data_IF_695083875827
#
_entry.id   IF_695083875827
#
_cell.length_a   1.000
_cell.length_b   1.000
_cell.length_c   1.000
_cell.angle_alpha   90.00
_cell.angle_beta   90.00
_cell.angle_gamma   90.00
#
_symmetry.space_group_name_H-M   'P 1'
#
loop_
_entity.id
_entity.type
_entity.pdbx_description
1 polymer ?
#
# COMPACT_ATOMS: atom_id res chain seq x y z
N UNK A 1 8.59 -3.59 -7.98
CA UNK A 1 9.74 -4.05 -7.05
C UNK A 1 10.89 -4.89 -7.83
N UNK A 2 11.87 -4.60 -7.27
CA UNK A 2 13.13 -5.20 -7.51
C UNK A 2 13.76 -5.23 -6.20
N UNK A 3 14.90 -6.60 -6.52
CA UNK A 3 15.72 -6.57 -5.14
C UNK A 3 16.87 -7.39 -5.85
N UNK A 4 18.39 -6.73 -5.37
CA UNK A 4 19.51 -7.75 -5.88
C UNK A 4 19.43 -9.16 -4.44
N UNK A 5 18.74 -9.45 -3.75
CA UNK A 5 18.29 -10.78 -2.57
C UNK A 5 17.83 -11.49 -3.89
N UNK A 6 18.59 -12.84 -3.04
CA UNK A 6 16.93 -14.27 -3.69
C UNK A 6 16.08 -13.93 -3.45
N UNK A 7 14.94 -14.61 -3.66
CA UNK A 7 14.10 -14.60 -3.53
C UNK A 7 13.92 -15.49 -1.86
N UNK A 8 15.01 -16.17 -1.60
CA UNK A 8 14.84 -17.08 -0.06
C UNK A 8 15.55 -15.78 0.85
N UNK A 9 16.42 -14.94 0.41
CA UNK A 9 16.98 -13.87 1.36
C UNK A 9 15.63 -12.98 1.86
N UNK A 10 15.30 -12.39 0.61
CA UNK A 10 13.89 -11.68 0.69
C UNK A 10 12.88 -12.27 2.06
N UNK A 11 12.40 -13.58 1.51
CA UNK A 11 11.45 -14.60 2.72
C UNK A 11 12.02 -14.62 3.78
N UNK A 12 13.16 -15.10 4.29
CA UNK A 12 14.36 -15.10 5.43
C UNK A 12 13.73 -13.51 6.14
N UNK A 13 13.79 -12.73 5.39
CA UNK A 13 13.62 -11.23 6.16
C UNK A 13 12.08 -10.86 6.37
N UNK A 14 11.42 -11.17 5.52
CA UNK A 14 9.73 -11.21 6.00
C UNK A 14 9.33 -12.23 7.23
N UNK A 15 9.96 -12.93 7.13
CA UNK A 15 9.40 -14.07 8.38
C UNK A 15 10.30 -14.39 9.36
N UNK A 16 11.38 -13.30 9.36
CA UNK A 16 12.31 -13.01 10.54
C UNK A 16 11.72 -11.60 11.44
N UNK A 17 11.11 -10.92 10.40
CA UNK A 17 10.75 -9.37 10.50
C UNK A 17 9.81 -8.93 11.74
N UNK A 18 9.32 -10.17 12.15
CA UNK A 18 7.52 -9.93 13.13
C UNK A 18 7.89 -9.14 14.43
N UNK A 19 8.86 -8.59 14.75
CA UNK A 19 9.16 -7.81 15.80
C UNK A 19 10.07 -6.74 16.01
N UNK A 20 9.56 -5.82 14.93
CA UNK A 20 10.58 -4.58 15.17
C UNK A 20 9.78 -3.39 14.24
N UNK A 21 9.75 -2.27 14.78
CA UNK A 21 9.06 -0.90 14.57
C UNK A 21 10.14 -0.13 13.92
N UNK A 22 9.42 0.38 13.10
CA UNK A 22 10.13 1.59 12.23
C UNK A 22 10.76 2.78 12.99
N UNK A 23 12.57 2.11 13.04
CA UNK A 23 12.83 3.18 13.90
C UNK A 23 14.09 3.90 12.90
N UNK A 24 14.07 4.94 12.72
CA UNK A 24 15.35 5.39 11.97
C UNK A 24 16.49 5.86 13.04
N UNK A 25 17.51 5.22 13.10
CA UNK A 25 18.37 4.99 14.43
C UNK A 25 19.69 4.87 13.66
N UNK A 26 20.63 5.91 13.55
CA UNK A 26 21.62 6.30 13.48
C UNK A 26 22.63 5.19 13.98
N UNK A 27 24.04 4.91 13.65
CA UNK A 27 24.94 3.92 13.97
C UNK A 27 25.71 4.14 15.70
N UNK A 28 25.94 3.25 16.10
CA UNK A 28 26.49 3.25 17.48
C UNK A 28 27.23 1.97 17.47
N UNK A 29 28.52 1.76 17.02
CA UNK A 29 29.22 0.61 17.43
C UNK A 29 29.23 0.91 18.94
N UNK A 30 28.79 -0.58 19.76
CA UNK A 30 29.05 -0.64 21.05
C UNK A 30 29.55 -2.36 21.19
N UNK A 31 30.41 -2.27 21.83
CA UNK A 31 31.07 -3.98 21.67
C UNK A 31 30.97 -4.88 22.77
N UNK A 32 30.63 -6.12 22.09
CA UNK A 32 30.15 -6.98 23.45
C UNK A 32 30.80 -7.91 24.25
N UNK A 33 30.20 -7.25 25.62
CA UNK A 33 30.80 -8.29 26.71
C UNK A 33 30.65 -9.55 26.41
N UNK A 34 31.25 -9.97 26.79
CA UNK A 34 31.85 -11.91 26.85
C UNK A 34 31.24 -12.34 28.49
N UNK A 35 30.24 -13.40 28.74
CA UNK A 35 29.87 -13.22 29.78
C UNK A 35 29.94 -15.13 29.54
N UNK A 36 30.92 -15.64 30.87
CA UNK A 36 31.45 -17.10 30.98
C UNK A 36 29.90 -17.47 31.42
N UNK A 37 29.79 -18.99 31.41
CA UNK A 37 28.88 -19.72 31.81
C UNK A 37 29.04 -20.12 33.22
N UNK A 38 27.82 -20.21 33.46
CA UNK A 38 27.38 -21.19 34.84
C UNK A 38 25.90 -22.10 34.87
N UNK A 39 26.89 -23.19 35.26
CA UNK A 39 25.41 -24.69 34.87
C UNK A 39 24.17 -24.39 36.06
N UNK A 40 23.26 -24.45 35.57
CA UNK A 40 21.90 -24.64 36.15
C UNK A 40 21.80 -26.36 36.24
N UNK A 41 22.39 -27.17 37.40
CA UNK A 41 21.57 -28.42 37.53
C UNK A 41 20.28 -28.37 38.08
N UNK A 42 18.91 -28.57 37.53
CA UNK A 42 18.14 -29.49 38.23
C UNK A 42 16.55 -28.73 38.39
N UNK A 43 15.30 -28.64 37.61
CA UNK A 43 14.46 -29.20 38.26
C UNK A 43 13.57 -29.97 37.28
N UNK A 44 13.00 -31.05 37.93
CA UNK A 44 12.36 -32.09 36.87
C UNK A 44 10.56 -31.53 37.08
N UNK A 45 10.38 -32.37 36.10
CA UNK A 45 8.94 -33.03 36.07
C UNK A 45 8.04 -32.19 36.39
N UNK A 46 7.16 -31.94 35.13
CA UNK A 46 5.27 -32.14 35.08
C UNK A 46 5.06 -32.64 34.22
N UNK A 47 3.76 -33.96 34.30
CA UNK A 47 3.36 -34.45 33.22
C UNK A 47 2.11 -33.76 32.98
N UNK A 48 1.63 -34.14 31.87
CA UNK A 48 0.48 -34.40 31.08
C UNK A 48 -0.88 -33.56 31.70
N UNK A 49 -1.47 -32.48 30.54
CA UNK A 49 -2.84 -32.82 30.45
C UNK A 49 -3.29 -33.15 29.12
N UNK A 50 -4.14 -34.12 29.10
CA UNK A 50 -5.06 -34.34 27.91
C UNK A 50 -5.97 -33.77 27.54
N UNK A 51 -6.57 -33.35 26.24
CA UNK A 51 -7.12 -32.54 25.60
C UNK A 51 -8.67 -33.52 25.36
N UNK A 52 -9.12 -33.63 26.19
CA UNK A 52 -10.68 -34.20 26.35
C UNK A 52 -11.73 -32.97 25.83
N UNK A 53 -12.54 -33.51 24.49
CA UNK A 53 -13.69 -32.89 24.15
C UNK A 53 -14.96 -32.17 24.94
N UNK A 54 -15.26 -31.47 24.60
CA UNK A 54 -16.68 -30.87 24.92
C UNK A 54 -17.15 -29.77 24.14
N UNK A 55 -18.42 -29.58 23.25
CA UNK A 55 -19.74 -29.98 24.22
C UNK A 55 -20.58 -28.91 23.57
N UNK A 56 -21.35 -29.00 22.47
CA UNK A 56 -22.08 -27.85 22.91
C UNK A 56 -23.83 -27.59 24.06
N UNK A 57 -24.00 -26.57 24.56
CA UNK A 57 -24.59 -26.39 25.77
C UNK A 57 -25.02 -25.52 25.78
N UNK A 58 -26.43 -25.23 25.07
CA UNK A 58 -27.14 -23.94 25.05
C UNK A 58 -27.53 -22.61 26.21
N UNK A 59 -27.36 -21.81 25.89
CA UNK A 59 -28.16 -20.89 26.81
C UNK A 59 -29.00 -20.82 27.75
N UNK A 60 -28.75 -19.74 28.74
CA UNK A 60 -30.08 -19.42 29.54
C UNK A 60 -29.27 -18.12 30.15
N UNK A 61 -30.40 -17.10 30.51
CA UNK A 61 -30.15 -15.56 30.56
C UNK A 61 -29.42 -15.20 31.94
N UNK A 62 -28.72 -14.84 32.14
CA UNK A 62 -28.23 -13.82 33.30
C UNK A 62 -28.34 -12.45 33.64
N UNK A 63 -29.49 -12.03 34.41
CA UNK A 63 -29.76 -10.56 34.46
C UNK A 63 -28.57 -9.85 35.01
N UNK A 64 -28.19 -8.93 34.84
CA UNK A 64 -27.02 -7.98 35.49
C UNK A 64 -27.76 -7.16 36.20
N UNK A 65 -27.30 -7.99 37.98
CA UNK A 65 -27.72 -6.97 39.02
C UNK A 65 -26.58 -5.75 38.93
N UNK A 66 -27.19 -4.55 38.56
CA UNK A 66 -26.74 -3.42 38.90
C UNK A 66 -25.65 -2.88 40.29
N UNK A 67 -24.35 -2.47 40.61
CA UNK A 67 -24.16 -2.95 41.70
C UNK A 67 -23.78 -1.30 41.35
N UNK A 68 -24.10 -0.26 42.36
CA UNK A 68 -23.50 1.16 42.20
C UNK A 68 -22.24 1.68 43.29
N UNK A 69 -21.34 2.32 42.70
CA UNK A 69 -20.21 2.53 43.79
C UNK A 69 -18.51 2.20 42.95
N UNK A 70 -18.45 2.80 41.98
CA UNK A 70 -16.56 2.99 41.91
C UNK A 70 -16.62 4.21 41.30
N UNK A 71 -16.81 5.28 41.33
CA UNK A 71 -16.59 6.31 40.65
C UNK A 71 -14.92 7.07 41.07
N UNK A 72 -14.45 6.85 39.79
CA UNK A 72 -12.90 7.26 39.52
C UNK A 72 -11.98 6.66 38.98
N UNK A 73 -11.99 6.51 37.29
CA UNK A 73 -10.87 6.48 36.53
C UNK A 73 -10.82 6.41 35.23
N UNK A 74 -11.71 7.27 35.00
CA UNK A 74 -11.71 7.99 32.95
C UNK A 74 -10.77 9.05 33.08
N UNK A 75 -9.93 8.41 31.88
CA UNK A 75 -8.91 9.42 31.52
C UNK A 75 -7.64 8.72 31.06
N UNK A 76 -7.94 7.86 30.35
CA UNK A 76 -7.07 7.15 29.33
C UNK A 76 -7.93 7.29 27.92
N UNK A 77 -8.88 8.24 27.35
CA UNK A 77 -9.43 7.72 25.91
C UNK A 77 -8.05 8.37 24.98
N UNK A 78 -6.85 7.77 24.96
CA UNK A 78 -5.84 7.93 24.48
C UNK A 78 -6.27 8.28 22.85
N UNK A 79 -6.93 9.54 22.24
CA UNK A 79 -6.68 9.15 20.92
C UNK A 79 -5.55 8.44 19.69
N UNK A 80 -6.52 7.18 20.13
CA UNK A 80 -5.76 6.50 18.39
C UNK A 80 -5.91 6.96 17.25
N UNK A 81 -5.35 8.32 17.11
CA UNK A 81 -5.45 9.13 16.30
C UNK A 81 -4.63 8.81 15.18
N UNK A 82 -5.43 8.28 13.85
CA UNK A 82 -4.60 8.01 12.99
C UNK A 82 -3.19 7.33 12.76
N UNK A 83 -2.61 6.13 13.50
CA UNK A 83 -1.53 5.43 12.70
C UNK A 83 -2.08 5.14 10.99
N UNK A 84 -1.62 5.97 9.99
CA UNK A 84 -2.20 5.47 9.09
C UNK A 84 -1.64 4.02 8.64
N UNK A 85 -2.38 3.14 8.45
CA UNK A 85 -1.98 1.42 8.52
C UNK A 85 -0.63 1.45 6.73
N UNK A 86 0.55 1.50 7.29
CA UNK A 86 1.04 1.19 5.84
C UNK A 86 0.77 -0.05 5.55
N UNK A 87 0.35 -0.28 3.87
CA UNK A 87 -0.16 -1.30 3.26
C UNK A 87 1.11 -1.92 2.54
N UNK A 88 2.46 -1.44 2.52
CA UNK A 88 3.83 -2.04 1.67
C UNK A 88 4.27 -2.73 2.71
N UNK A 89 4.56 -4.19 2.60
CA UNK A 89 5.01 -5.12 3.16
C UNK A 89 7.24 -5.38 3.51
N UNK A 90 7.47 -4.93 2.36
CA UNK A 90 8.63 -4.69 2.41
C UNK A 90 9.57 -3.46 1.87
N UNK A 91 10.48 -3.44 1.82
CA UNK A 91 11.43 -2.26 1.75
C UNK A 91 12.43 -2.85 0.24
N UNK A 92 11.87 -2.41 -1.12
CA UNK A 92 12.69 -3.26 -1.99
C UNK A 92 13.92 -1.99 -2.17
N UNK A 93 14.93 -2.58 -2.78
CA UNK A 93 15.94 -2.28 -3.41
C UNK A 93 15.73 -0.82 -4.67
N UNK A 94 14.45 -1.17 -5.52
CA UNK A 94 13.99 -0.35 -6.36
C UNK A 94 12.68 -0.62 -6.61
N UNK A 95 12.38 0.72 -7.27
CA UNK A 95 10.99 0.52 -8.05
C UNK A 95 10.63 0.62 -8.94
N UNK A 96 10.51 -0.10 -10.43
CA UNK A 96 10.80 -0.24 -11.49
C UNK A 96 9.35 0.28 -12.59
N UNK A 97 9.24 1.22 -13.67
CA UNK A 97 7.95 1.23 -14.42
C UNK A 97 8.57 0.59 -15.31
N UNK A 98 8.57 0.26 -16.40
CA UNK A 98 8.35 -0.89 -17.21
C UNK A 98 10.40 -1.07 -17.60
N UNK A 99 10.25 -2.18 -16.28
CA UNK A 99 11.68 -2.05 -15.86
C UNK A 99 13.22 -1.06 -16.31
N UNK A 100 12.55 0.10 -15.86
CA UNK A 100 13.69 1.08 -15.65
C UNK A 100 12.65 1.58 -14.64
N UNK A 101 14.14 2.20 -13.74
CA UNK A 101 13.83 3.43 -12.79
C UNK A 101 14.33 5.33 -13.16
N UNK A 102 13.67 5.99 -12.64
CA UNK A 102 14.00 7.58 -12.93
C UNK A 102 14.93 7.53 -13.40
N UNK A 103 16.47 7.11 -12.78
CA UNK A 103 17.90 7.39 -13.55
C UNK A 103 17.49 6.91 -15.02
N UNK A 104 17.01 6.57 -15.58
CA UNK A 104 17.06 6.37 -17.29
C UNK A 104 15.71 5.90 -17.43
N UNK A 105 14.39 6.92 -16.88
CA UNK A 105 12.99 6.66 -17.21
C UNK A 105 12.48 6.52 -19.17
N UNK A 106 11.58 5.45 -19.00
CA UNK A 106 10.96 5.71 -20.62
C UNK A 106 10.27 6.61 -20.92
N UNK A 107 11.23 7.51 -22.05
CA UNK A 107 10.57 8.41 -22.68
C UNK A 107 9.42 7.87 -23.59
N UNK A 108 8.01 8.87 -23.25
CA UNK A 108 7.05 8.63 -24.46
C UNK A 108 6.64 9.11 -25.31
N UNK A 109 6.76 9.65 -26.46
CA UNK A 109 6.60 10.82 -26.98
C UNK A 109 5.42 10.62 -27.64
N UNK A 110 4.52 11.77 -27.90
CA UNK A 110 3.05 12.15 -27.83
C UNK A 110 2.72 13.26 -28.36
N UNK A 111 1.87 13.55 -28.88
CA UNK A 111 1.64 14.80 -29.39
C UNK A 111 0.96 15.87 -28.50
N UNK A 112 1.04 16.97 -29.59
CA UNK A 112 0.41 18.20 -28.64
C UNK A 112 -1.34 18.24 -28.92
N UNK A 113 -1.81 18.77 -27.82
CA UNK A 113 -3.30 18.67 -28.17
C UNK A 113 -3.92 16.79 -28.01
N UNK A 114 -2.97 16.30 -27.81
CA UNK A 114 -3.26 14.68 -27.92
C UNK A 114 -4.29 13.80 -26.64
N UNK A 115 -4.84 13.16 -26.74
CA UNK A 115 -5.77 12.89 -25.97
C UNK A 115 -5.11 11.20 -25.90
N UNK A 116 -4.71 10.95 -24.45
CA UNK A 116 -4.06 9.61 -24.26
C UNK A 116 -4.75 8.54 -23.63
N UNK A 117 -4.88 7.41 -23.54
CA UNK A 117 -5.33 6.22 -22.58
C UNK A 117 -4.00 5.14 -22.46
N UNK A 118 -4.07 5.84 -20.90
CA UNK A 118 -2.43 5.49 -20.00
C UNK A 118 -3.59 3.75 -19.24
N UNK A 119 -2.69 2.60 -19.96
CA UNK A 119 -3.10 1.53 -18.78
C UNK A 119 -2.30 1.09 -18.16
N UNK A 120 -2.33 1.00 -17.07
CA UNK A 120 -1.64 0.98 -15.55
C UNK A 120 -1.74 -0.64 -14.81
N UNK A 121 -1.26 -1.14 -15.07
CA UNK A 121 -0.28 -2.28 -14.12
C UNK A 121 0.05 -2.66 -12.97
N UNK A 122 -0.63 -2.43 -11.72
CA UNK A 122 0.58 -2.64 -11.00
C UNK A 122 1.09 -4.04 -10.43
N UNK A 123 1.98 -4.72 -11.37
CA UNK A 123 2.78 -5.78 -10.84
C UNK A 123 3.36 -6.02 -10.06
N UNK A 124 4.07 -5.50 -9.11
CA UNK A 124 4.24 -5.07 -7.70
C UNK A 124 3.89 -6.14 -7.10
N UNK A 125 5.25 -7.36 -6.33
CA UNK A 125 4.87 -8.52 -5.56
C UNK A 125 4.27 -8.21 -4.17
N UNK A 126 4.87 -6.62 -3.37
CA UNK A 126 3.97 -6.24 -1.90
C UNK A 126 4.17 -4.90 -1.96
N UNK A 127 3.78 -3.82 -2.83
CA UNK A 127 3.94 -2.74 -2.98
C UNK A 127 2.52 -1.98 -3.70
N UNK A 128 1.99 -1.03 -2.72
CA UNK A 128 1.01 -0.26 -3.26
C UNK A 128 1.77 1.10 -4.12
N UNK A 129 0.73 1.81 -4.39
CA UNK A 129 1.27 3.10 -5.64
C UNK A 129 0.16 3.92 -5.55
N UNK A 130 0.40 5.20 -5.57
CA UNK A 130 -0.36 6.26 -5.85
C UNK A 130 0.62 6.29 -7.40
N UNK A 131 -0.67 6.61 -8.44
CA UNK A 131 -0.73 6.88 -10.22
C UNK A 131 -0.73 8.37 -9.86
N UNK A 132 0.54 9.20 -9.85
CA UNK A 132 0.63 10.95 -9.94
C UNK A 132 0.85 11.08 -11.85
N UNK A 133 -0.24 11.97 -12.48
CA UNK A 133 -0.36 12.30 -13.51
C UNK A 133 0.59 13.85 -14.06
N UNK A 134 1.28 14.07 -12.51
CA UNK A 134 2.27 15.36 -13.09
C UNK A 134 1.49 16.71 -13.49
N UNK A 135 0.10 16.45 -12.61
CA UNK A 135 -0.96 17.92 -12.47
C UNK A 135 -1.64 17.93 -13.86
N UNK A 136 -1.32 16.85 -14.61
CA UNK A 136 -2.41 16.70 -15.88
C UNK A 136 -3.52 16.13 -15.42
N UNK A 137 -4.44 16.50 -15.70
CA UNK A 137 -6.00 16.55 -15.53
C UNK A 137 -6.18 14.88 -16.08
N UNK A 138 -6.41 13.98 -15.55
CA UNK A 138 -6.71 12.66 -16.25
C UNK A 138 -8.43 12.21 -15.46
N UNK A 139 -8.78 11.36 -16.34
CA UNK A 139 -9.91 10.36 -15.99
C UNK A 139 -10.08 9.23 -15.96
N UNK A 140 -10.52 8.68 -15.06
CA UNK A 140 -10.07 7.06 -14.33
C UNK A 140 -11.66 6.44 -15.60
N UNK A 141 -11.49 5.70 -16.41
CA UNK A 141 -12.50 5.20 -17.18
C UNK A 141 -12.91 3.88 -17.28
N UNK A 142 -11.67 2.92 -16.09
CA UNK A 142 -12.22 1.33 -16.41
C UNK A 142 -10.72 0.82 -15.11
N UNK A 143 -11.57 -0.12 -14.43
CA UNK A 143 -10.41 -0.82 -13.50
C UNK A 143 -10.67 -2.07 -13.56
N UNK A 144 -9.75 -2.96 -13.78
CA UNK A 144 -9.69 -3.98 -14.18
C UNK A 144 -10.45 -4.94 -15.56
N UNK A 145 -10.36 -3.84 -16.12
CA UNK A 145 -10.77 -4.33 -17.61
C UNK A 145 -12.42 -3.78 -17.61
N UNK A 146 -13.23 -3.42 -16.56
CA UNK A 146 -14.16 -3.55 -16.69
C UNK A 146 -14.41 -1.31 -16.88
N UNK A 147 -15.67 -0.97 -17.42
CA UNK A 147 -15.85 0.28 -18.06
C UNK A 147 -16.26 1.00 -16.37
N UNK A 148 -15.80 2.23 -15.71
CA UNK A 148 -16.62 3.09 -15.41
C UNK A 148 -17.21 3.77 -15.62
N UNK A 149 -17.85 5.01 -15.00
CA UNK A 149 -18.39 6.38 -15.39
C UNK A 149 -17.21 7.14 -14.77
N UNK A 150 -16.34 8.12 -15.90
CA UNK A 150 -15.39 8.74 -15.77
C UNK A 150 -15.16 9.39 -14.46
N UNK A 151 -14.30 9.07 -13.48
CA UNK A 151 -13.88 10.22 -12.05
C UNK A 151 -12.16 10.81 -12.45
N UNK A 152 -13.08 11.73 -12.35
CA UNK A 152 -11.82 13.15 -12.76
C UNK A 152 -10.42 13.46 -11.59
N UNK A 153 -9.31 13.66 -11.86
CA UNK A 153 -8.78 13.89 -11.00
C UNK A 153 -6.91 13.84 -11.56
N UNK A 154 -6.31 13.88 -10.91
CA UNK A 154 -5.06 14.06 -10.70
C UNK A 154 -4.23 13.35 -10.38
N UNK A 155 -4.34 12.19 -9.31
CA UNK A 155 -3.69 10.67 -8.53
C UNK A 155 -4.88 9.83 -8.34
N UNK A 156 -4.89 8.52 -8.62
CA UNK A 156 -5.30 7.36 -8.15
C UNK A 156 -4.65 6.30 -7.50
N UNK A 157 -5.33 5.85 -6.47
CA UNK A 157 -4.63 4.64 -6.19
C UNK A 157 -4.89 3.10 -6.83
N UNK A 158 -4.04 2.68 -6.74
CA UNK A 158 -3.65 1.57 -6.99
C UNK A 158 -2.78 0.13 -6.26
N UNK A 159 -3.88 -0.49 -5.83
CA UNK A 159 -3.15 -2.00 -5.03
C UNK A 159 -1.99 -2.64 -6.30
N UNK A 160 -1.40 -4.15 -5.27
CA UNK A 160 -1.11 -5.01 -5.96
C UNK A 160 -2.22 -5.47 -7.05
N UNK A 161 -1.94 -5.72 -8.28
CA UNK A 161 -2.68 -6.79 -9.18
C UNK A 161 -3.62 -5.98 -9.89
N UNK A 162 -4.42 -4.79 -9.38
CA UNK A 162 -5.30 -4.19 -9.71
C UNK A 162 -4.45 -3.36 -10.94
N UNK A 163 -5.11 -2.69 -11.82
CA UNK A 163 -5.45 -2.13 -13.54
C UNK A 163 -6.33 -1.14 -13.57
N UNK A 164 -5.69 0.26 -13.65
CA UNK A 164 -6.56 1.18 -14.03
C UNK A 164 -6.18 1.61 -15.31
N UNK A 165 -7.36 2.28 -16.37
CA UNK A 165 -7.16 3.11 -17.50
C UNK A 165 -7.42 4.02 -17.59
N UNK A 166 -6.84 5.49 -17.76
CA UNK A 166 -6.61 6.96 -17.46
C UNK A 166 -6.35 7.49 -18.45
N UNK A 167 -7.86 8.16 -19.27
CA UNK A 167 -7.45 9.26 -20.37
C UNK A 167 -7.44 10.38 -20.02
N UNK A 168 -6.21 10.90 -20.52
CA UNK A 168 -5.92 12.63 -20.34
C UNK A 168 -5.75 12.98 -21.75
N UNK A 169 -6.26 14.60 -21.42
CA UNK A 169 -6.45 15.19 -22.64
C UNK A 169 -4.80 16.10 -22.43
N UNK A 170 -3.65 16.14 -23.46
CA UNK A 170 -2.84 16.95 -23.42
C UNK A 170 -2.76 18.11 -23.84
N UNK A 171 -2.22 19.17 -23.40
CA UNK A 171 -2.43 20.49 -23.47
C UNK A 171 -1.64 21.18 -25.53
N UNK A 172 -2.31 21.73 -25.50
CA UNK A 172 -1.30 22.01 -27.03
C UNK A 172 -0.30 22.75 -27.13
N UNK A 173 0.22 23.52 -26.30
CA UNK A 173 1.39 24.05 -25.84
C UNK A 173 2.44 23.03 -26.06
N UNK A 174 2.42 22.13 -25.85
CA UNK A 174 2.88 20.53 -26.00
C UNK A 174 4.21 20.70 -24.30
N UNK A 175 5.11 19.44 -23.95
CA UNK A 175 5.78 20.02 -22.47
C UNK A 175 6.03 18.65 -22.47
N UNK A 176 6.54 18.27 -21.38
CA UNK A 176 6.85 17.03 -20.18
C UNK A 176 6.42 16.72 -19.40
N UNK A 177 5.27 15.64 -19.09
CA UNK A 177 4.72 15.32 -18.07
C UNK A 177 5.05 14.05 -17.24
N UNK A 178 5.81 14.14 -16.39
CA UNK A 178 5.75 12.91 -15.77
C UNK A 178 4.83 11.90 -15.01
N UNK A 179 4.42 10.86 -15.36
CA UNK A 179 3.37 9.77 -14.42
C UNK A 179 3.95 9.26 -13.87
N UNK A 180 4.04 9.51 -12.66
CA UNK A 180 4.51 8.77 -11.42
C UNK A 180 3.84 7.75 -10.88
N UNK A 181 4.41 6.70 -10.32
CA UNK A 181 3.82 5.65 -9.77
C UNK A 181 4.86 5.90 -8.06
N UNK A 182 3.87 6.47 -7.10
CA UNK A 182 4.38 7.23 -5.88
C UNK A 182 4.34 5.72 -4.65
N UNK A 183 5.19 5.48 -4.14
CA UNK A 183 5.15 4.49 -3.04
C UNK A 183 3.82 5.22 -2.14
N UNK A 184 2.45 4.09 -1.47
CA UNK A 184 2.29 4.45 -0.57
C UNK A 184 2.99 5.12 1.01
N UNK A 185 2.86 5.71 1.88
CA UNK A 185 2.92 6.20 3.00
C UNK A 185 4.72 6.58 3.32
N UNK A 186 5.70 6.59 2.14
CA UNK A 186 6.66 6.72 1.35
C UNK A 186 7.52 7.42 0.53
N UNK A 187 8.81 8.22 0.62
CA UNK A 187 9.11 8.89 -0.36
C UNK A 187 9.45 8.57 -1.91
N UNK A 188 9.88 6.74 -1.91
CA UNK A 188 10.47 6.48 -3.37
C UNK A 188 9.34 6.52 -4.05
N UNK A 189 9.48 6.68 -5.25
CA UNK A 189 9.27 6.63 -6.62
C UNK A 189 9.34 6.49 -7.71
N UNK A 190 8.69 5.97 -8.66
CA UNK A 190 9.26 5.14 -9.82
C UNK A 190 8.21 6.00 -11.38
N UNK A 191 8.11 5.31 -12.54
CA UNK A 191 7.62 6.18 -13.57
C UNK A 191 8.03 6.19 -14.62
N UNK A 192 7.57 7.46 -15.83
CA UNK A 192 7.63 7.54 -17.10
C UNK A 192 7.30 8.52 -17.62
N UNK A 193 8.07 9.35 -18.48
CA UNK A 193 7.85 10.61 -19.00
C UNK A 193 7.01 10.71 -20.65
N UNK A 194 5.85 11.51 -20.29
CA UNK A 194 5.18 11.47 -21.86
C UNK A 194 5.99 12.95 -22.39
N UNK A 195 6.03 13.15 -23.18
CA UNK A 195 6.86 13.96 -23.55
C UNK A 195 6.70 14.68 -25.47
N UNK A 196 6.31 15.86 -25.68
CA UNK A 196 5.85 16.25 -27.09
C UNK A 196 7.62 16.46 -27.88
N UNK A 197 7.70 16.31 -29.09
CA UNK A 197 8.26 16.30 -29.47
C UNK A 197 9.23 17.63 -29.20
N UNK A 198 10.88 17.76 -28.94
CA UNK A 198 11.84 18.76 -28.86
C UNK A 198 11.15 19.64 -27.51
N UNK A 199 10.11 18.55 -26.51
CA UNK A 199 9.96 19.68 -25.35
C UNK A 199 11.57 19.35 -24.11
N UNK A 200 11.85 20.20 -23.17
CA UNK A 200 12.59 19.94 -22.22
C UNK A 200 12.39 18.79 -21.00
N UNK A 201 12.73 17.35 -20.91
CA UNK A 201 12.88 16.81 -20.08
C UNK A 201 13.65 16.99 -18.98
N UNK A 202 13.06 17.28 -17.71
CA UNK A 202 13.80 16.97 -16.60
C UNK A 202 14.23 16.17 -15.98
N UNK A 203 15.57 16.03 -15.19
CA UNK A 203 15.33 15.01 -14.23
C UNK A 203 14.93 14.76 -13.27
N UNK A 204 14.00 13.42 -13.01
CA UNK A 204 13.41 13.26 -11.39
C UNK A 204 14.08 12.09 -10.83
N UNK A 205 14.04 12.87 -9.49
CA UNK A 205 14.57 11.87 -8.24
C UNK A 205 13.64 10.74 -7.87
N UNK A 206 14.42 9.35 -7.77
CA UNK A 206 13.86 8.02 -7.76
C UNK A 206 13.14 9.00 -6.24
N UNK A 207 13.84 9.71 -4.92
CA UNK A 207 12.99 10.00 -3.75
C UNK A 207 12.78 11.51 -3.35
N UNK A 208 11.48 11.48 -3.34
CA UNK A 208 10.49 12.61 -3.19
C UNK A 208 11.41 13.04 -1.93
N UNK A 209 10.44 14.42 -2.26
CA UNK A 209 10.64 15.67 -0.82
C UNK A 209 9.90 15.08 0.36
N UNK A 210 8.66 14.52 -0.24
CA UNK A 210 7.86 14.40 0.83
C UNK A 210 7.31 12.72 0.70
N UNK A 211 6.67 12.38 1.73
CA UNK A 211 6.19 11.18 1.86
C UNK A 211 4.98 10.81 1.27
N UNK A 212 4.22 10.28 -0.06
CA UNK A 212 3.31 10.48 -0.55
C UNK A 212 1.69 9.49 1.03
N UNK A 213 1.09 10.17 0.73
CA UNK A 213 -0.16 9.75 1.75
C UNK A 213 -0.51 8.19 1.73
N UNK A 214 -0.76 8.26 2.69
CA UNK A 214 -1.43 6.60 3.23
C UNK A 214 -2.39 6.71 2.69
N UNK A 215 -2.91 5.77 1.90
CA UNK A 215 -4.36 5.38 1.60
C UNK A 215 -5.31 5.70 2.33
N UNK A 216 -6.63 5.76 1.86
CA UNK A 216 -7.70 6.06 2.68
C UNK A 216 -8.48 4.99 2.95
N UNK A 217 -8.53 4.80 4.65
CA UNK A 217 -9.07 3.65 4.99
C UNK A 217 -11.04 3.17 4.82
N UNK A 218 -11.50 4.89 4.46
CA UNK A 218 -12.47 4.88 3.70
C UNK A 218 -13.02 4.21 2.46
N UNK A 219 -12.08 4.31 1.19
CA UNK A 219 -12.34 3.78 0.18
C UNK A 219 -12.83 4.20 -0.42
N UNK A 220 -12.15 6.10 -0.34
CA UNK A 220 -12.63 7.23 -0.96
C UNK A 220 -12.98 6.80 -2.35
N UNK A 221 -11.76 6.67 -2.95
CA UNK A 221 -11.73 6.52 -4.24
C UNK A 221 -12.62 5.09 -5.13
N UNK A 222 -12.62 4.24 -4.32
CA UNK A 222 -13.62 2.89 -4.67
C UNK A 222 -14.94 3.30 -4.52
N UNK A 223 -15.27 4.11 -3.76
CA UNK A 223 -16.53 3.85 -3.56
C UNK A 223 -17.52 5.18 -4.62
N UNK A 224 -16.81 5.92 -5.19
CA UNK A 224 -16.60 7.06 -6.41
C UNK A 224 -17.10 5.91 -7.42
N UNK A 225 -16.58 4.91 -8.06
CA UNK A 225 -16.60 3.93 -8.69
C UNK A 225 -18.16 3.44 -9.40
N UNK A 226 -18.35 3.58 -10.38
CA UNK A 226 -19.85 3.49 -11.08
C UNK A 226 -19.62 2.51 -12.41
N UNK A 227 -20.25 1.35 -12.10
CA UNK A 227 -20.01 0.42 -13.58
C UNK A 227 -20.54 1.39 -14.32
N UNK A 228 -20.33 1.94 -15.79
CA UNK A 228 -20.80 2.32 -17.03
C UNK A 228 -22.03 1.20 -17.48
N UNK A 229 -21.92 0.45 -17.44
CA UNK A 229 -23.18 -0.77 -17.99
C UNK A 229 -23.33 -1.36 -16.80
N UNK A 230 -24.34 -1.33 -15.72
CA UNK A 230 -24.94 -1.42 -15.10
C UNK A 230 -25.39 -3.33 -15.45
N UNK A 231 -25.04 -4.35 -14.15
CA UNK A 231 -25.63 -5.66 -14.75
C UNK A 231 -27.00 -5.91 -15.10
N UNK A 232 -27.73 -6.67 -15.18
CA UNK A 232 -29.12 -6.39 -15.08
C UNK A 232 -29.55 -7.21 -13.57
N UNK A 233 -30.59 -7.08 -13.37
CA UNK A 233 -31.32 -6.96 -12.10
C UNK A 233 -31.35 -8.39 -12.07
N UNK A 234 -30.85 -9.55 -11.49
CA UNK A 234 -31.75 -11.24 -11.28
C UNK A 234 -32.52 -11.21 -9.93
N UNK A 235 -33.63 -11.79 -9.79
CA UNK A 235 -34.52 -11.79 -8.65
C UNK A 235 -33.80 -13.26 -7.89
N UNK A 236 -33.37 -12.61 -6.36
CA UNK A 236 -32.87 -13.25 -5.47
C UNK A 236 -33.95 -14.59 -4.95
N UNK A 237 -33.93 -15.20 -5.29
CA UNK A 237 -34.88 -16.43 -4.98
C UNK A 237 -34.38 -16.72 -3.94
N UNK A 238 -35.09 -16.55 -2.55
CA UNK A 238 -34.94 -17.54 -1.09
C UNK A 238 -34.83 -19.02 -1.42
N UNK A 239 -33.51 -19.83 -1.30
CA UNK A 239 -33.14 -20.68 -0.81
C UNK A 239 -33.98 -21.24 0.58
#
# INVERSE_FOLDING_TARGET
DFSFKTPEEVLAEISGGHGGGHGAGQGADFGAPTVQGMPMEGMGGMQGMDHGAMGHGATDGMQMRYMPGMGGMMGMGGQMSGMAMDLNDYDWDAYLANDRTLSDPELVQVERGGRIRLRVINAAAATVFWIDTGGAEARLVATDGHAVQPVAGTRFGLAMGQRLDLDIDLPNEGGAWPILALREGARERTGLILATQGAEVRRIDAMAEAEASAFDTDLAQESRLIARDALPERPVGRR
#
